data_IF_707657472361
#
_entry.id   IF_707657472361
#
_cell.length_a   1.000
_cell.length_b   1.000
_cell.length_c   1.000
_cell.angle_alpha   90.00
_cell.angle_beta   90.00
_cell.angle_gamma   90.00
#
_symmetry.space_group_name_H-M   'P 1'
#
loop_
_entity.id
_entity.type
_entity.pdbx_description
1 polymer ?
#
# COMPACT_ATOMS: atom_id res chain seq x y z
N UNK A 1 16.40 12.02 1.03
CA UNK A 1 16.89 10.97 1.22
C UNK A 1 15.68 10.10 0.69
N UNK A 2 16.00 9.01 -0.35
CA UNK A 2 14.98 7.74 -0.73
C UNK A 2 15.55 6.54 -0.44
N UNK A 3 14.63 5.63 0.70
CA UNK A 3 14.95 4.38 1.17
C UNK A 3 13.81 3.46 1.25
N UNK A 4 14.14 2.41 0.40
CA UNK A 4 13.65 1.42 0.17
C UNK A 4 13.14 0.05 1.23
N UNK A 5 12.14 -0.23 1.70
CA UNK A 5 12.13 -1.25 3.00
C UNK A 5 11.28 -1.84 2.66
N UNK A 6 11.61 -3.46 2.20
CA UNK A 6 11.07 -4.71 2.68
C UNK A 6 10.79 -5.68 3.85
N UNK A 7 9.73 -6.33 4.07
CA UNK A 7 9.51 -6.62 5.38
C UNK A 7 8.92 -8.18 5.18
N UNK A 8 9.72 -9.05 5.34
CA UNK A 8 9.55 -10.69 5.97
C UNK A 8 8.28 -11.28 6.97
N UNK A 9 7.04 -11.11 6.58
CA UNK A 9 6.70 -11.97 7.62
C UNK A 9 6.44 -13.35 8.07
N UNK A 10 7.49 -13.74 8.85
CA UNK A 10 7.92 -15.07 9.15
C UNK A 10 6.67 -15.31 10.01
N UNK A 11 5.46 -15.98 9.87
CA UNK A 11 4.28 -16.41 10.64
C UNK A 11 4.56 -17.13 12.16
N UNK A 12 5.64 -16.74 12.55
CA UNK A 12 6.38 -17.51 14.05
C UNK A 12 6.93 -16.15 14.61
N UNK A 13 6.10 -15.30 15.46
CA UNK A 13 6.95 -14.71 17.05
C UNK A 13 5.58 -14.28 17.77
N UNK A 14 4.96 -15.42 18.19
CA UNK A 14 4.75 -15.62 20.03
C UNK A 14 6.19 -15.45 20.98
N UNK A 15 5.95 -13.58 21.27
CA UNK A 15 6.69 -13.65 22.21
C UNK A 15 5.79 -11.87 22.69
N UNK A 16 5.60 -11.82 23.63
CA UNK A 16 5.24 -10.88 24.50
C UNK A 16 3.91 -10.17 24.68
N UNK A 17 2.82 -11.59 24.40
CA UNK A 17 1.09 -11.31 24.81
C UNK A 17 1.13 -12.36 26.09
N UNK A 18 2.30 -12.71 26.67
CA UNK A 18 2.28 -13.83 27.22
C UNK A 18 2.23 -13.66 29.17
N UNK A 19 2.56 -12.12 29.14
CA UNK A 19 2.03 -11.81 31.10
C UNK A 19 0.73 -10.89 31.31
N UNK A 20 -0.26 -10.83 30.54
CA UNK A 20 -1.66 -10.62 30.73
C UNK A 20 -2.89 -11.31 30.28
N UNK A 21 -2.25 -13.03 29.94
CA UNK A 21 -3.02 -13.47 29.72
C UNK A 21 -3.51 -14.97 30.38
N UNK A 22 -2.33 -14.93 31.70
CA UNK A 22 -3.18 -16.15 33.05
C UNK A 22 -3.73 -15.98 33.59
N UNK A 23 -4.29 -14.93 34.00
CA UNK A 23 -5.96 -15.16 34.71
C UNK A 23 -7.04 -14.87 34.32
N UNK A 24 -7.68 -15.39 32.93
CA UNK A 24 -7.91 -15.61 32.29
C UNK A 24 -8.75 -16.76 31.33
N UNK A 25 -7.71 -17.43 31.90
CA UNK A 25 -8.09 -19.01 31.42
C UNK A 25 -8.03 -20.45 32.15
N UNK A 26 -9.07 -20.56 32.98
CA UNK A 26 -9.76 -21.82 33.21
C UNK A 26 -11.36 -22.00 32.36
N UNK A 27 -11.89 -20.98 32.57
CA UNK A 27 -13.38 -21.23 31.63
C UNK A 27 -13.51 -21.44 30.57
N UNK A 28 -12.67 -21.04 29.80
CA UNK A 28 -12.77 -21.06 28.04
C UNK A 28 -12.33 -21.97 27.03
N UNK A 29 -11.79 -22.47 28.22
CA UNK A 29 -10.94 -24.36 27.45
C UNK A 29 -12.49 -25.37 27.09
N UNK A 30 -12.88 -25.29 28.06
CA UNK A 30 -14.38 -26.23 28.03
C UNK A 30 -15.17 -25.43 26.86
N UNK A 31 -15.58 -24.09 26.50
CA UNK A 31 -16.12 -23.69 25.57
C UNK A 31 -15.56 -23.61 24.44
N UNK A 32 -14.48 -24.10 24.18
CA UNK A 32 -14.02 -24.30 22.79
C UNK A 32 -13.79 -25.06 22.31
N UNK A 33 -13.33 -26.48 23.49
CA UNK A 33 -13.79 -27.74 22.96
C UNK A 33 -14.86 -28.37 22.14
N UNK A 34 -16.34 -27.82 22.49
CA UNK A 34 -17.33 -27.79 22.73
C UNK A 34 -17.46 -27.90 21.50
N UNK A 35 -17.38 -26.21 20.86
CA UNK A 35 -17.28 -25.83 19.63
C UNK A 35 -17.07 -26.00 18.38
N UNK A 36 -16.00 -27.04 19.23
CA UNK A 36 -15.03 -27.77 17.84
C UNK A 36 -15.75 -28.98 17.46
N UNK A 37 -16.38 -29.73 18.48
CA UNK A 37 -17.09 -31.04 18.29
C UNK A 37 -18.00 -30.36 17.59
N UNK A 38 -19.27 -29.54 17.65
CA UNK A 38 -20.13 -29.18 16.86
C UNK A 38 -19.97 -28.82 15.81
N UNK A 39 -19.09 -28.49 15.01
CA UNK A 39 -18.68 -28.53 13.77
C UNK A 39 -17.84 -29.60 12.89
N UNK A 40 -17.44 -30.57 13.96
CA UNK A 40 -17.04 -31.62 13.22
C UNK A 40 -18.32 -32.76 13.10
N UNK A 41 -19.33 -32.82 14.12
CA UNK A 41 -20.82 -32.88 13.86
C UNK A 41 -21.66 -32.54 12.83
N UNK A 42 -21.87 -31.23 12.23
CA UNK A 42 -22.03 -31.05 11.61
C UNK A 42 -21.99 -31.29 10.06
N UNK A 43 -20.25 -31.19 10.10
CA UNK A 43 -19.09 -31.37 8.67
C UNK A 43 -19.97 -32.87 8.48
N UNK A 44 -19.81 -34.02 9.36
CA UNK A 44 -20.17 -35.40 9.09
C UNK A 44 -21.74 -35.65 8.68
N UNK A 45 -22.49 -34.99 9.03
CA UNK A 45 -23.82 -35.06 9.05
C UNK A 45 -24.29 -34.16 7.60
N UNK A 46 -23.37 -33.42 6.78
CA UNK A 46 -23.79 -33.28 5.70
C UNK A 46 -23.08 -33.76 4.89
N UNK A 47 -21.94 -34.63 4.87
CA UNK A 47 -21.55 -35.68 4.06
C UNK A 47 -22.22 -36.86 3.98
N UNK A 48 -23.35 -37.04 4.95
CA UNK A 48 -24.10 -38.46 4.87
C UNK A 48 -25.33 -38.27 4.02
N UNK A 49 -25.66 -36.76 4.16
CA UNK A 49 -27.36 -36.46 3.33
C UNK A 49 -26.98 -35.98 1.76
N UNK A 50 -26.18 -36.01 1.48
CA UNK A 50 -26.13 -35.88 -0.02
C UNK A 50 -25.43 -37.73 -1.04
N UNK A 51 -26.60 -38.20 -1.49
CA UNK A 51 -25.61 -39.55 -2.05
C UNK A 51 -25.14 -39.03 -3.48
N UNK A 52 -23.93 -39.91 -3.49
CA UNK A 52 -22.98 -39.16 -4.78
C UNK A 52 -23.48 -40.01 -5.80
N UNK A 53 -24.70 -38.86 -6.80
CA UNK A 53 -24.69 -39.76 -8.07
C UNK A 53 -23.91 -39.51 -9.00
N UNK A 54 -23.20 -40.34 -9.49
CA UNK A 54 -22.54 -40.95 -10.46
C UNK A 54 -23.46 -41.13 -11.90
N UNK A 55 -23.66 -39.81 -12.60
CA UNK A 55 -24.56 -40.22 -13.82
C UNK A 55 -23.58 -39.13 -15.03
N UNK A 56 -23.55 -40.28 -16.06
CA UNK A 56 -22.56 -39.90 -17.00
C UNK A 56 -24.00 -38.69 -17.65
N UNK A 57 -22.99 -37.43 -18.40
CA UNK A 57 -23.47 -36.68 -20.40
C UNK A 57 -22.52 -35.90 -20.43
N UNK A 58 -22.32 -36.36 -21.68
CA UNK A 58 -21.94 -35.33 -22.53
C UNK A 58 -20.60 -34.19 -22.09
N UNK A 59 -19.74 -34.36 -22.64
CA UNK A 59 -18.81 -33.57 -23.23
C UNK A 59 -19.58 -32.82 -24.25
N UNK A 60 -19.81 -31.55 -24.43
CA UNK A 60 -19.93 -30.48 -25.29
C UNK A 60 -19.03 -29.11 -24.42
N UNK A 61 -17.79 -28.65 -24.39
CA UNK A 61 -17.67 -27.17 -24.76
C UNK A 61 -17.88 -26.34 -23.44
N UNK A 62 -17.06 -26.77 -22.81
CA UNK A 62 -17.38 -25.31 -21.91
C UNK A 62 -15.92 -24.48 -22.40
N UNK A 63 -15.99 -23.34 -23.07
CA UNK A 63 -15.44 -22.50 -23.18
C UNK A 63 -14.74 -21.64 -22.28
N UNK A 64 -13.36 -21.93 -21.47
CA UNK A 64 -12.85 -21.42 -20.96
C UNK A 64 -12.78 -19.79 -20.92
N UNK A 65 -13.65 -19.81 -20.14
CA UNK A 65 -14.14 -17.88 -19.80
C UNK A 65 -12.76 -17.60 -19.19
N UNK A 66 -11.45 -16.83 -19.78
CA UNK A 66 -10.44 -16.15 -19.50
C UNK A 66 -11.01 -15.15 -18.78
N UNK A 67 -11.37 -15.15 -17.58
CA UNK A 67 -11.82 -13.92 -16.66
C UNK A 67 -10.32 -13.27 -17.00
N UNK A 68 -10.05 -12.24 -17.65
CA UNK A 68 -8.75 -11.29 -17.76
C UNK A 68 -8.91 -10.40 -16.16
N UNK A 69 -8.51 -10.99 -15.16
CA UNK A 69 -8.32 -10.24 -13.78
C UNK A 69 -7.65 -9.46 -14.01
N UNK A 70 -7.73 -8.44 -13.68
CA UNK A 70 -7.05 -7.02 -13.98
C UNK A 70 -5.98 -6.78 -12.81
N UNK A 71 -5.06 -7.00 -12.67
CA UNK A 71 -4.16 -6.87 -11.13
C UNK A 71 -3.95 -5.42 -11.03
N UNK A 72 -4.33 -5.60 -9.58
CA UNK A 72 -4.07 -4.04 -9.07
C UNK A 72 -3.09 -4.54 -7.80
N UNK A 73 -1.81 -3.51 -7.69
CA UNK A 73 -0.47 -3.17 -7.11
C UNK A 73 -0.89 -2.01 -6.40
N UNK A 74 -0.43 -2.19 -4.94
CA UNK A 74 -0.51 -1.14 -4.25
C UNK A 74 0.79 -0.31 -3.84
N UNK A 75 0.93 0.91 -4.64
CA UNK A 75 2.70 1.19 -3.97
C UNK A 75 2.68 1.87 -2.78
N UNK A 76 2.98 1.68 -1.62
CA UNK A 76 3.06 2.27 -0.52
C UNK A 76 3.95 2.60 -0.51
N UNK A 77 3.52 4.61 -0.23
CA UNK A 77 4.69 4.96 0.38
C UNK A 77 4.98 5.85 1.58
N UNK A 78 5.79 6.07 2.39
CA UNK A 78 5.63 6.80 3.75
C UNK A 78 6.55 8.34 3.40
N UNK A 79 5.79 9.00 4.10
CA UNK A 79 6.65 10.25 3.93
C UNK A 79 6.60 11.00 5.80
N UNK A 80 7.32 11.55 6.18
CA UNK A 80 7.61 11.95 7.50
C UNK A 80 7.18 13.39 7.49
N UNK A 81 6.21 13.81 8.22
CA UNK A 81 5.95 15.32 7.85
C UNK A 81 5.52 15.69 9.06
N UNK A 82 6.96 17.04 9.49
CA UNK A 82 6.55 17.66 10.65
C UNK A 82 6.49 19.28 11.12
N UNK A 83 5.53 19.76 11.11
CA UNK A 83 4.60 21.14 11.42
C UNK A 83 4.10 21.58 9.58
N UNK A 84 3.35 22.71 9.54
CA UNK A 84 2.75 23.12 8.87
C UNK A 84 4.07 24.43 7.82
N UNK A 85 4.89 24.48 8.16
CA UNK A 85 6.57 25.22 7.77
C UNK A 85 6.45 24.13 6.13
N UNK A 86 6.43 23.36 6.19
CA UNK A 86 7.33 22.07 5.49
C UNK A 86 5.91 21.52 3.99
N UNK A 87 4.81 21.87 4.05
CA UNK A 87 3.39 22.02 3.53
C UNK A 87 4.02 22.27 2.13
N UNK A 88 4.73 23.34 1.18
CA UNK A 88 5.44 23.61 0.38
C UNK A 88 6.02 22.69 -0.46
N UNK A 89 6.97 22.17 0.23
CA UNK A 89 8.04 20.98 -0.21
C UNK A 89 7.29 19.65 0.17
N UNK A 90 6.42 19.37 1.01
CA UNK A 90 4.75 18.24 0.70
C UNK A 90 4.29 18.11 -0.98
N UNK A 91 3.94 19.33 -0.79
CA UNK A 91 3.33 20.16 -2.36
C UNK A 91 4.24 19.75 -3.45
N UNK A 92 5.24 20.10 -3.57
CA UNK A 92 6.26 20.04 -4.61
C UNK A 92 6.82 18.49 -4.60
N UNK A 93 7.15 17.65 -3.60
CA UNK A 93 7.16 16.44 -3.51
C UNK A 93 5.55 15.84 -4.50
N UNK A 94 4.17 15.95 -3.67
CA UNK A 94 3.52 15.06 -4.47
C UNK A 94 3.27 15.67 -5.63
N UNK A 95 3.33 16.74 -6.40
CA UNK A 95 3.43 17.02 -7.48
C UNK A 95 4.79 15.87 -8.59
N UNK A 96 5.80 15.99 -8.05
CA UNK A 96 6.80 15.25 -8.94
C UNK A 96 6.09 13.65 -8.79
N UNK A 97 6.18 13.01 -7.89
CA UNK A 97 5.54 11.52 -7.82
C UNK A 97 4.44 11.62 -8.79
N UNK A 98 3.51 12.28 -8.84
CA UNK A 98 2.10 12.49 -9.49
C UNK A 98 2.14 12.46 -11.21
N UNK A 99 3.24 13.41 -11.30
CA UNK A 99 3.71 14.41 -12.49
C UNK A 99 3.91 12.85 -13.75
N UNK A 100 4.84 11.90 -13.24
CA UNK A 100 5.13 10.89 -14.28
C UNK A 100 4.35 9.37 -14.07
N UNK A 101 3.17 9.65 -13.66
CA UNK A 101 2.63 8.58 -13.67
C UNK A 101 1.61 8.86 -14.61
N UNK A 102 1.57 7.82 -15.64
CA UNK A 102 0.70 7.99 -16.82
C UNK A 102 -0.66 8.04 -16.47
N UNK A 103 -1.71 8.50 -16.87
CA UNK A 103 -3.11 8.32 -17.30
C UNK A 103 -3.28 9.20 -15.27
N UNK A 104 -2.86 9.50 -14.88
CA UNK A 104 -3.49 10.52 -13.62
C UNK A 104 -3.51 11.96 -14.15
N UNK A 105 -2.80 12.62 -14.33
CA UNK A 105 -3.12 13.63 -15.40
C UNK A 105 -3.55 14.00 -16.52
N UNK A 106 -4.95 13.66 -17.16
CA UNK A 106 -5.59 13.86 -18.03
C UNK A 106 -5.19 14.92 -18.71
N UNK A 107 -3.93 14.89 -19.60
CA UNK A 107 -3.34 16.13 -20.69
C UNK A 107 -4.42 16.21 -21.58
N UNK A 108 -5.21 14.95 -22.21
CA UNK A 108 -6.21 14.30 -23.07
C UNK A 108 -7.64 15.29 -22.89
N UNK A 109 -7.70 16.17 -21.88
CA UNK A 109 -8.87 16.77 -21.80
C UNK A 109 -8.76 18.28 -22.71
N UNK A 110 -9.56 18.42 -23.53
CA UNK A 110 -8.37 19.80 -24.89
C UNK A 110 -8.38 21.27 -23.74
N UNK A 111 -9.83 21.13 -22.61
CA UNK A 111 -9.83 22.35 -21.34
C UNK A 111 -8.57 22.53 -20.62
N UNK A 112 -7.82 21.52 -20.83
CA UNK A 112 -6.18 21.42 -19.79
C UNK A 112 -5.06 21.90 -20.84
N UNK A 113 -5.29 21.93 -22.23
CA UNK A 113 -4.19 22.11 -23.03
C UNK A 113 -4.06 23.76 -23.31
N UNK A 114 -3.05 24.19 -22.65
CA UNK A 114 -2.67 25.39 -23.39
C UNK A 114 -2.35 25.24 -24.43
N UNK A 115 -3.06 26.30 -25.67
CA UNK A 115 -2.93 26.21 -26.87
C UNK A 115 -1.60 25.77 -27.15
N UNK A 116 -1.82 24.98 -28.39
CA UNK A 116 0.31 24.48 -29.21
C UNK A 116 0.84 23.59 -28.48
N UNK A 117 0.93 23.48 -27.20
CA UNK A 117 1.78 22.08 -26.58
C UNK A 117 0.86 20.86 -26.70
N UNK A 118 0.09 20.58 -26.70
CA UNK A 118 -0.56 19.11 -27.04
C UNK A 118 -0.63 18.55 -28.44
N UNK A 119 -0.57 19.67 -29.31
CA UNK A 119 -0.72 19.43 -30.74
C UNK A 119 1.18 18.43 -31.56
N UNK A 120 2.22 18.96 -30.72
CA UNK A 120 3.51 18.32 -31.07
C UNK A 120 3.34 17.03 -30.75
N UNK A 121 2.62 16.10 -29.97
CA UNK A 121 2.61 14.71 -29.33
C UNK A 121 2.27 14.28 -30.37
N UNK A 122 0.31 14.96 -30.72
CA UNK A 122 -0.40 14.04 -31.34
C UNK A 122 0.39 13.98 -33.17
N UNK A 123 0.76 14.65 -33.42
CA UNK A 123 1.45 14.69 -35.00
C UNK A 123 2.21 13.47 -34.82
N UNK A 124 3.08 12.94 -34.48
CA UNK A 124 3.65 11.91 -34.64
C UNK A 124 3.17 10.71 -34.55
N UNK A 125 1.84 10.47 -34.18
CA UNK A 125 1.03 9.44 -34.32
C UNK A 125 0.39 8.63 -35.45
N UNK A 126 1.05 9.33 -36.28
CA UNK A 126 0.02 8.85 -37.99
C UNK A 126 0.86 7.69 -38.22
N UNK A 127 0.21 6.20 -37.20
CA UNK A 127 0.33 5.16 -37.60
C UNK A 127 -0.94 3.98 -36.89
N UNK A 128 -2.00 4.07 -38.31
CA UNK A 128 -2.34 2.76 -38.59
C UNK A 128 -3.32 2.27 -37.14
N UNK A 129 -4.32 2.67 -36.80
CA UNK A 129 -4.94 3.11 -36.54
C UNK A 129 -6.14 0.93 -36.49
N UNK A 130 -5.85 0.45 -36.60
CA UNK A 130 -6.30 -1.36 -36.40
C UNK A 130 -5.69 -2.15 -35.48
N UNK A 131 -5.14 -2.12 -34.43
CA UNK A 131 -4.91 -2.88 -33.22
C UNK A 131 -5.26 -2.17 -32.25
N UNK A 132 -6.33 -2.49 -31.41
CA UNK A 132 -6.92 -2.38 -30.36
C UNK A 132 -6.34 -3.72 -29.37
N UNK A 133 -4.83 -3.84 -29.41
CA UNK A 133 -4.64 -5.22 -28.62
C UNK A 133 -5.26 -4.70 -27.35
N UNK A 134 -6.02 -5.52 -26.66
CA UNK A 134 -6.76 -5.59 -25.80
C UNK A 134 -5.85 -5.80 -24.41
N UNK A 135 -4.63 -5.30 -24.32
CA UNK A 135 -3.45 -5.77 -23.35
C UNK A 135 -4.38 -6.40 -22.41
N UNK A 136 -4.36 -7.99 -22.04
CA UNK A 136 -5.08 -9.17 -21.28
C UNK A 136 -4.55 -8.80 -19.99
N UNK A 137 -3.87 -7.82 -19.57
CA UNK A 137 -3.97 -7.69 -18.29
C UNK A 137 -3.19 -6.35 -18.20
N UNK A 138 -4.70 -5.07 -18.20
CA UNK A 138 -3.66 -3.77 -17.69
C UNK A 138 -3.47 -3.93 -16.22
N UNK A 139 -2.45 -3.88 -15.61
CA UNK A 139 -1.71 -3.18 -14.14
C UNK A 139 -2.64 -2.14 -13.77
N UNK A 140 -3.40 -1.88 -12.83
CA UNK A 140 -3.83 -0.94 -12.28
C UNK A 140 -3.00 -0.40 -10.93
N UNK A 141 -2.20 0.36 -10.97
CA UNK A 141 -1.47 0.83 -9.94
C UNK A 141 -1.69 1.92 -8.54
N UNK A 142 -2.07 1.81 -7.72
CA UNK A 142 -2.91 2.39 -6.41
C UNK A 142 -1.63 3.17 -5.79
N UNK A 143 -1.65 4.22 -5.24
CA UNK A 143 -0.49 4.75 -4.60
C UNK A 143 -1.04 5.67 -3.52
N UNK A 144 -0.27 4.68 -2.62
CA UNK A 144 -0.72 4.92 -0.61
C UNK A 144 0.08 5.68 -0.07
N UNK A 145 -0.33 6.86 0.13
CA UNK A 145 0.55 7.66 0.91
C UNK A 145 0.19 7.58 2.47
N UNK A 146 1.44 6.83 3.32
CA UNK A 146 1.79 7.16 4.48
C UNK A 146 2.03 8.04 5.65
N UNK A 147 1.38 8.89 5.84
CA UNK A 147 2.01 10.23 6.35
C UNK A 147 2.27 9.90 7.69
N UNK A 148 3.31 10.31 8.39
CA UNK A 148 3.38 9.89 9.40
C UNK A 148 3.62 11.54 10.43
N UNK A 149 2.68 11.93 10.77
CA UNK A 149 2.32 13.26 11.76
C UNK A 149 3.65 13.25 13.25
N UNK A 150 3.94 14.37 13.37
CA UNK A 150 4.85 14.25 14.83
C UNK A 150 4.44 15.83 15.42
N UNK A 151 2.98 16.68 14.73
CA UNK A 151 2.35 17.43 15.45
C UNK A 151 0.80 17.60 15.08
N UNK A 152 0.28 17.60 16.13
CA UNK A 152 -1.15 17.65 16.02
C UNK A 152 -2.19 19.33 15.06
N UNK A 153 -1.08 20.19 15.21
CA UNK A 153 -1.36 21.45 15.00
C UNK A 153 -1.07 21.26 13.52
N UNK A 154 -0.55 20.36 13.06
CA UNK A 154 -0.59 19.75 11.53
C UNK A 154 -1.73 19.65 10.49
N UNK A 155 -2.79 19.11 10.93
CA UNK A 155 -3.94 18.56 10.60
C UNK A 155 -4.62 19.43 9.72
N UNK A 156 -5.41 20.70 10.04
CA UNK A 156 -5.82 20.76 9.06
C UNK A 156 -5.54 21.82 8.00
N UNK A 157 -4.10 21.91 7.94
CA UNK A 157 -3.99 22.65 6.19
C UNK A 157 -3.43 21.25 5.55
N UNK A 158 -2.59 20.56 6.25
CA UNK A 158 -2.29 18.82 5.67
C UNK A 158 -3.82 18.32 5.11
N UNK A 159 -4.69 18.36 6.00
CA UNK A 159 -5.76 17.64 5.45
C UNK A 159 -6.23 18.21 4.26
N UNK A 160 -6.18 19.65 4.19
CA UNK A 160 -7.09 20.57 3.06
C UNK A 160 -5.62 19.65 1.96
N UNK A 161 -4.85 20.41 2.26
CA UNK A 161 -3.65 19.84 0.78
C UNK A 161 -3.87 18.62 0.66
N UNK A 162 -4.26 16.79 1.27
CA UNK A 162 -4.59 15.80 1.08
C UNK A 162 -5.90 15.77 -0.06
N UNK A 163 -6.76 16.62 0.73
CA UNK A 163 -7.87 16.88 0.07
C UNK A 163 -8.14 17.23 -1.42
N UNK A 164 -6.97 18.50 -1.85
CA UNK A 164 -7.08 19.13 -2.97
C UNK A 164 -6.00 18.16 -3.59
N UNK A 165 -5.34 17.02 -3.50
CA UNK A 165 -4.81 15.84 -4.24
C UNK A 165 -5.27 14.89 -4.41
N UNK A 166 -6.68 14.69 -3.78
CA UNK A 166 -7.79 13.46 -4.27
C UNK A 166 -8.31 12.73 -5.61
N UNK A 167 -6.96 12.61 -6.02
CA UNK A 167 -6.63 12.23 -7.43
C UNK A 167 -7.31 10.48 -7.71
N UNK A 168 -7.73 9.85 -8.90
CA UNK A 168 -7.99 8.82 -9.38
C UNK A 168 -6.44 7.37 -8.36
N UNK A 169 -6.98 6.91 -8.61
CA UNK A 169 -6.36 5.48 -7.74
C UNK A 169 -4.99 6.47 -6.93
N UNK A 170 -5.75 6.86 -5.35
CA UNK A 170 -4.75 7.86 -4.63
C UNK A 170 -5.27 7.42 -3.26
N UNK A 171 -4.59 6.72 -2.56
CA UNK A 171 -5.37 6.21 -1.04
C UNK A 171 -4.23 7.32 0.15
N UNK A 172 -4.77 7.64 1.17
CA UNK A 172 -3.60 8.13 1.74
C UNK A 172 -4.13 8.65 3.43
N UNK A 173 -3.15 7.96 4.30
CA UNK A 173 -3.65 7.84 5.85
C UNK A 173 -2.46 8.92 6.60
N UNK A 174 -2.91 9.05 7.94
CA UNK A 174 -2.26 9.46 9.00
C UNK A 174 -1.88 9.09 10.16
N UNK A 175 -0.55 8.80 10.47
CA UNK A 175 -0.47 8.27 11.44
C UNK A 175 0.33 8.92 12.62
N UNK A 176 -0.29 9.23 13.97
CA UNK A 176 0.12 10.09 14.82
C UNK A 176 1.42 9.56 15.38
N UNK A 177 2.65 9.87 15.76
CA UNK A 177 3.94 9.83 15.97
C UNK A 177 4.65 10.40 17.45
N UNK A 178 3.27 10.46 18.23
CA UNK A 178 3.60 11.14 19.48
C UNK A 178 4.25 9.93 20.33
N UNK A 179 4.06 8.93 20.52
CA UNK A 179 3.86 7.56 21.15
C UNK A 179 5.00 7.30 20.85
N UNK A 180 5.69 6.95 19.35
CA UNK A 180 6.97 6.61 18.89
C UNK A 180 7.94 7.19 19.47
N UNK A 181 7.52 8.52 19.41
CA UNK A 181 8.72 9.83 19.37
C UNK A 181 9.20 9.69 20.83
N UNK A 182 7.88 9.09 22.03
CA UNK A 182 8.46 9.20 23.66
C UNK A 182 9.70 7.93 23.56
N UNK A 183 9.72 7.03 23.03
CA UNK A 183 10.27 5.71 23.03
C UNK A 183 11.68 5.95 22.39
N UNK A 184 11.74 6.77 21.76
CA UNK A 184 12.90 7.09 20.92
C UNK A 184 13.76 8.24 21.82
N UNK A 185 12.99 9.09 22.39
CA UNK A 185 13.76 10.54 23.05
C UNK A 185 14.82 10.07 24.34
N UNK A 186 15.24 9.12 24.34
CA UNK A 186 16.00 9.05 24.66
C UNK A 186 17.76 9.12 24.22
N UNK A 187 17.62 8.85 22.52
CA UNK A 187 18.50 9.10 21.74
C UNK A 187 18.83 10.18 21.79
N UNK A 188 20.21 10.64 21.82
CA UNK A 188 20.83 11.97 22.00
C UNK A 188 21.30 12.21 20.30
N UNK A 189 20.83 13.37 19.75
CA UNK A 189 21.36 13.60 18.20
C UNK A 189 21.64 15.19 18.59
N UNK A 190 22.86 15.27 18.07
CA UNK A 190 23.46 16.91 18.15
C UNK A 190 22.52 17.73 16.43
N UNK A 191 22.02 16.50 15.82
CA UNK A 191 21.74 17.02 14.68
C UNK A 191 20.59 17.78 14.52
N UNK A 192 20.93 18.82 13.66
CA UNK A 192 19.62 20.26 13.77
C UNK A 192 17.88 19.31 13.72
N UNK A 193 17.64 18.06 13.18
CA UNK A 193 16.78 17.70 12.90
C UNK A 193 16.22 16.73 13.77
N UNK A 194 16.67 17.01 15.45
CA UNK A 194 16.69 15.94 16.41
C UNK A 194 16.70 14.64 16.36
N UNK A 195 15.48 14.11 17.02
CA UNK A 195 15.19 12.50 17.34
C UNK A 195 14.33 12.36 16.48
N UNK A 196 13.28 13.49 15.79
CA UNK A 196 12.09 13.07 14.95
C UNK A 196 12.52 11.70 13.45
N UNK A 197 13.87 12.62 12.81
CA UNK A 197 14.34 11.11 11.76
C UNK A 197 14.54 9.64 12.08
N UNK A 198 14.56 9.33 13.30
CA UNK A 198 14.15 7.87 13.68
C UNK A 198 12.93 7.30 13.73
N UNK A 199 12.17 8.07 13.82
CA UNK A 199 11.09 7.33 13.60
C UNK A 199 10.86 6.82 12.13
N UNK A 200 11.70 6.94 11.36
CA UNK A 200 11.64 5.80 9.91
C UNK A 200 12.46 4.91 10.29
N UNK A 201 12.78 4.21 11.42
CA UNK A 201 13.37 3.33 11.62
C UNK A 201 12.14 2.27 12.02
N UNK A 202 11.11 3.35 12.98
CA UNK A 202 10.20 2.36 13.42
C UNK A 202 8.74 2.12 12.33
N UNK A 203 8.88 2.25 11.44
CA UNK A 203 8.08 2.27 10.30
C UNK A 203 7.55 0.86 10.37
N UNK A 204 8.33 -0.39 10.75
CA UNK A 204 7.57 -1.77 11.08
C UNK A 204 6.59 -1.92 12.53
N UNK A 205 6.79 -0.63 13.18
CA UNK A 205 6.16 -0.76 14.62
C UNK A 205 4.63 0.37 13.66
N UNK A 206 4.89 1.39 13.16
CA UNK A 206 3.76 2.18 13.36
C UNK A 206 3.06 1.66 11.93
N UNK A 207 3.49 0.80 10.76
CA UNK A 207 2.32 0.99 9.63
C UNK A 207 1.54 -0.30 10.28
N UNK A 208 0.85 -0.57 9.61
CA UNK A 208 -0.30 -2.36 9.59
C UNK A 208 0.83 -3.29 8.90
N UNK A 209 0.69 -4.15 9.65
CA UNK A 209 1.35 -5.64 9.42
C UNK A 209 0.83 -6.37 8.04
N UNK A 210 -0.28 -5.66 7.62
CA UNK A 210 -0.57 -6.31 5.97
C UNK A 210 0.38 -5.89 4.94
N UNK A 211 1.36 -4.76 5.28
CA UNK A 211 2.04 -3.50 4.36
C UNK A 211 3.65 -4.30 4.51
N UNK A 212 4.12 -5.00 3.16
CA UNK A 212 4.86 -5.64 3.09
C UNK A 212 6.20 -5.22 2.12
N UNK A 213 6.09 -4.01 1.85
CA UNK A 213 7.20 -3.29 0.81
C UNK A 213 6.26 -1.73 0.92
N UNK A 214 7.31 -0.91 1.04
CA UNK A 214 7.15 0.96 1.47
C UNK A 214 8.74 1.59 0.93
N UNK A 215 8.24 2.27 0.12
CA UNK A 215 9.14 3.66 -0.16
C UNK A 215 9.25 4.99 0.76
N UNK A 216 10.25 4.45 1.19
CA UNK A 216 10.60 6.21 2.13
C UNK A 216 11.07 7.18 1.09
N UNK A 217 10.04 8.23 1.80
CA UNK A 217 10.43 9.33 0.92
C UNK A 217 10.96 10.62 1.95
N UNK A 218 12.01 10.91 1.96
CA UNK A 218 11.61 12.84 2.19
C UNK A 218 11.07 13.62 1.43
N UNK A 219 10.57 14.47 2.35
CA UNK A 219 9.56 16.11 1.79
C UNK A 219 10.83 16.79 0.89
N UNK A 220 11.99 16.71 0.91
CA UNK A 220 12.33 17.60 -0.19
C UNK A 220 13.35 17.24 -1.29
N UNK A 221 12.67 15.83 -1.66
CA UNK A 221 12.63 14.67 -2.80
C UNK A 221 12.20 15.41 -4.07
N UNK A 222 12.43 15.83 -4.93
CA UNK A 222 11.66 15.79 -6.66
C UNK A 222 12.41 14.73 -7.38
N UNK A 223 10.82 14.07 -7.64
CA UNK A 223 11.11 13.01 -8.84
C UNK A 223 11.23 13.47 -10.42
N UNK A 224 12.17 12.57 -10.46
CA UNK A 224 12.17 13.12 -12.28
C UNK A 224 11.56 12.04 -12.96
N UNK A 225 11.39 10.88 -12.76
CA UNK A 225 10.46 9.49 -12.77
C UNK A 225 9.63 9.04 -12.81
N UNK A 226 8.77 8.04 -13.23
CA UNK A 226 7.72 7.01 -12.36
C UNK A 226 8.37 6.53 -11.29
N UNK A 227 7.44 6.77 -9.85
CA UNK A 227 7.71 6.03 -8.87
C UNK A 227 7.29 4.50 -8.88
N UNK A 228 6.64 3.94 -9.87
CA UNK A 228 6.52 2.82 -10.61
C UNK A 228 8.18 1.81 -10.63
N UNK A 229 8.86 2.49 -11.53
CA UNK A 229 10.19 2.19 -11.79
C UNK A 229 10.52 1.76 -10.54
N UNK A 230 10.82 2.59 -9.45
CA UNK A 230 11.41 2.30 -7.71
C UNK A 230 10.53 1.06 -7.17
N UNK A 231 9.56 1.23 -7.65
CA UNK A 231 8.81 -0.20 -6.91
C UNK A 231 9.33 -1.52 -7.45
N UNK A 232 9.32 -1.41 -8.49
CA UNK A 232 9.97 -2.90 -9.32
C UNK A 232 11.31 -3.47 -9.13
N UNK A 233 12.03 -2.34 -8.36
CA UNK A 233 13.09 -2.74 -7.86
C UNK A 233 12.86 -3.66 -6.63
N UNK A 234 11.94 -3.51 -6.02
CA UNK A 234 11.42 -4.49 -4.81
C UNK A 234 11.79 -6.26 -5.45
N UNK A 235 11.60 -6.44 -6.78
CA UNK A 235 11.67 -7.90 -7.17
C UNK A 235 12.84 -8.33 -7.31
N UNK A 236 14.00 -7.26 -7.24
CA UNK A 236 15.46 -8.11 -7.24
C UNK A 236 15.93 -8.15 -6.07
N UNK A 237 15.26 -7.80 -4.73
CA UNK A 237 15.53 -7.71 -3.15
C UNK A 237 15.71 -9.63 -2.72
N UNK A 238 16.78 -9.47 -2.73
CA UNK A 238 17.32 -11.06 -2.30
C UNK A 238 17.16 -11.62 -0.78
N UNK A 239 16.45 -12.79 -0.75
CA UNK A 239 16.16 -12.89 1.08
C UNK A 239 17.16 -12.57 2.49
N UNK A 240 18.39 -11.84 2.06
CA UNK A 240 19.22 -11.26 2.74
C UNK A 240 18.59 -9.32 3.42
N UNK A 241 17.89 -8.95 2.48
CA UNK A 241 17.52 -7.70 1.93
C UNK A 241 16.35 -7.14 2.54
N UNK A 242 15.72 -8.44 2.89
CA UNK A 242 14.22 -8.28 3.70
C UNK A 242 14.54 -8.43 5.04
N UNK A 243 14.27 -7.52 5.82
CA UNK A 243 14.09 -7.50 7.21
C UNK A 243 13.16 -8.70 7.85
N UNK A 244 14.02 -9.65 8.68
CA UNK A 244 13.26 -10.49 9.45
C UNK A 244 12.70 -9.72 10.86
#
# INVERSE_FOLDING_TARGET
MIKLCSYYLNHHKNYQILHLYNEYQLNNKILFSLLIIIILITWSIFYFIIPNNKDNTNDHGIESFIINKSMVIKIHIVILFDGNQRLQYLNSLLKSIFYYQNDRFRYDIKSCCYANFCDRFITNDHDNDNQTVINPMATTYITVLHILVTTITSNSKLLNLMNTWKLRNMEYYFYSCNNYLADIWWIQSKHPSGVKPFLKLMITEILPLTISKVIVLDIDILLNTDIIELWKYFDYFTGTQISS
#
